data_IF_026136797322
#
_entry.id   IF_026136797322
#
_cell.length_a   1.000
_cell.length_b   1.000
_cell.length_c   1.000
_cell.angle_alpha   90.00
_cell.angle_beta   90.00
_cell.angle_gamma   90.00
#
_symmetry.space_group_name_H-M   'P 1'
#
loop_
_entity.id
_entity.type
_entity.pdbx_description
1 polymer ?
#
# COMPACT_ATOMS: atom_id res chain seq x y z
N UNK A 1 -17.71 -21.73 16.71
CA UNK A 1 -16.26 -20.67 17.48
C UNK A 1 -15.38 -20.44 16.31
N UNK A 2 -15.30 -19.05 16.51
CA UNK A 2 -14.58 -18.46 15.28
C UNK A 2 -12.89 -19.20 15.48
N UNK A 3 -12.69 -19.50 14.26
CA UNK A 3 -11.12 -20.53 13.89
C UNK A 3 -10.09 -19.36 14.45
N UNK A 4 -10.31 -17.75 14.31
CA UNK A 4 -9.52 -16.83 14.68
C UNK A 4 -9.16 -17.09 16.04
N UNK A 5 -10.03 -17.53 17.07
CA UNK A 5 -10.09 -17.17 18.89
C UNK A 5 -9.42 -18.52 19.17
N UNK A 6 -9.29 -19.41 18.65
CA UNK A 6 -8.76 -20.84 19.00
C UNK A 6 -8.09 -21.53 17.88
N UNK A 7 -7.02 -21.09 17.23
CA UNK A 7 -6.02 -21.49 16.20
C UNK A 7 -5.36 -23.09 16.64
N UNK A 8 -5.36 -24.01 16.03
CA UNK A 8 -4.47 -24.88 15.82
C UNK A 8 -3.13 -24.96 17.20
N UNK A 9 -2.78 -25.55 17.77
CA UNK A 9 -1.08 -25.32 18.51
C UNK A 9 -0.23 -25.00 17.66
N UNK A 10 -0.12 -26.02 16.30
CA UNK A 10 1.03 -25.85 15.41
C UNK A 10 0.80 -24.68 14.71
N UNK A 11 -0.45 -24.28 14.64
CA UNK A 11 0.01 -22.70 13.78
C UNK A 11 0.73 -21.82 13.74
N UNK A 12 1.29 -22.01 12.60
CA UNK A 12 2.48 -20.56 12.97
C UNK A 12 2.76 -19.12 12.98
N UNK A 13 0.95 -19.13 13.25
CA UNK A 13 0.54 -17.61 13.01
C UNK A 13 -0.17 -17.54 14.33
N UNK A 14 -0.18 -15.60 14.44
CA UNK A 14 -1.40 -15.35 15.92
C UNK A 14 -1.90 -13.84 14.99
N UNK A 15 -2.66 -13.55 15.33
CA UNK A 15 -3.39 -12.75 15.18
C UNK A 15 -2.91 -10.91 16.03
N UNK A 16 -2.93 -10.08 15.54
CA UNK A 16 -2.12 -8.80 16.48
C UNK A 16 -3.24 -7.87 15.94
N UNK A 17 -3.92 -7.59 16.80
CA UNK A 17 -5.46 -6.62 16.55
C UNK A 17 -4.84 -5.28 16.47
N UNK A 18 -4.21 -4.95 17.55
CA UNK A 18 -3.26 -3.79 17.40
C UNK A 18 -2.30 -3.03 16.84
N UNK A 19 -1.87 -4.13 15.87
CA UNK A 19 -1.17 -3.77 14.55
C UNK A 19 -1.95 -3.34 13.65
N UNK A 20 -2.84 -4.76 13.53
CA UNK A 20 -3.93 -4.01 12.13
C UNK A 20 -4.64 -2.84 12.27
N UNK A 21 -5.12 -2.65 13.64
CA UNK A 21 -5.57 -0.83 14.07
C UNK A 21 -4.86 0.34 13.99
N UNK A 22 -3.20 -0.06 13.58
CA UNK A 22 -2.24 1.02 14.01
C UNK A 22 -2.62 1.90 12.06
N UNK A 23 -2.42 0.32 11.23
CA UNK A 23 -2.55 0.68 9.70
C UNK A 23 -3.92 1.61 9.36
N UNK A 24 -5.08 1.16 9.97
CA UNK A 24 -6.45 1.55 9.91
C UNK A 24 -6.24 3.40 10.40
N UNK A 25 -5.62 3.50 11.62
CA UNK A 25 -5.47 4.53 12.32
C UNK A 25 -4.48 5.70 11.42
N UNK A 26 -3.56 5.12 11.45
CA UNK A 26 -2.82 5.95 10.32
C UNK A 26 -3.86 6.62 8.80
N UNK A 27 -4.30 5.88 8.11
CA UNK A 27 -4.60 6.33 7.17
C UNK A 27 -6.26 7.20 7.74
N UNK A 28 -6.97 6.99 8.75
CA UNK A 28 -8.09 7.11 9.20
C UNK A 28 -6.93 9.01 9.81
N UNK A 29 -6.57 9.32 10.20
CA UNK A 29 -5.64 10.23 10.94
C UNK A 29 -5.19 11.10 9.66
N UNK A 30 -4.17 10.84 8.50
CA UNK A 30 -3.57 11.63 7.99
C UNK A 30 -3.66 11.80 6.80
N UNK A 31 -4.37 10.39 6.04
CA UNK A 31 -4.83 10.46 4.46
C UNK A 31 -6.20 11.31 5.05
N UNK A 32 -6.04 11.91 3.01
CA UNK A 32 -7.56 12.82 3.47
C UNK A 32 -7.95 12.83 2.00
N UNK A 33 -9.45 12.70 1.82
CA UNK A 33 -9.80 13.15 0.06
C UNK A 33 -9.44 14.21 -0.25
N UNK A 34 -8.90 13.69 -1.98
CA UNK A 34 -8.18 14.62 -2.71
C UNK A 34 -8.93 15.47 -3.36
N UNK A 35 -10.33 14.81 -3.77
CA UNK A 35 -11.21 15.26 -4.47
C UNK A 35 -12.86 15.83 -4.06
N UNK A 36 -13.72 16.55 -4.64
CA UNK A 36 -14.90 16.49 -4.73
C UNK A 36 -15.12 16.62 -3.36
N UNK A 37 -16.88 16.97 -2.81
CA UNK A 37 -17.20 17.30 -1.85
C UNK A 37 -16.53 16.91 -0.16
N UNK A 38 -15.83 16.31 -0.58
CA UNK A 38 -15.30 15.88 0.58
C UNK A 38 -13.31 15.90 0.57
N UNK A 39 -13.13 16.52 -0.31
CA UNK A 39 -11.30 17.07 -0.55
C UNK A 39 -11.19 17.82 1.03
N UNK A 40 -10.04 17.64 1.44
CA UNK A 40 -9.02 18.03 2.35
C UNK A 40 -9.55 17.33 3.70
N UNK A 41 -11.02 16.76 4.29
CA UNK A 41 -11.59 15.83 5.05
C UNK A 41 -10.84 14.46 5.07
N UNK A 42 -10.32 14.06 6.49
CA UNK A 42 -9.94 12.56 6.89
C UNK A 42 -10.86 11.64 6.03
N UNK A 43 -10.13 10.66 5.03
CA UNK A 43 -10.51 9.05 4.69
C UNK A 43 -11.12 8.66 5.52
N UNK A 44 -12.53 8.39 5.44
CA UNK A 44 -12.98 7.13 6.71
C UNK A 44 -13.36 5.98 5.81
N UNK A 45 -12.13 4.93 6.48
CA UNK A 45 -12.81 3.95 6.01
C UNK A 45 -14.01 2.89 6.38
N UNK A 46 -14.94 2.63 5.11
CA UNK A 46 -15.90 1.37 5.45
C UNK A 46 -15.61 0.20 6.35
N UNK A 47 -16.54 -0.87 6.73
CA UNK A 47 -16.16 -1.89 7.57
C UNK A 47 -15.39 -2.77 7.25
N UNK A 48 -15.41 -3.29 5.98
CA UNK A 48 -15.29 -3.73 4.91
C UNK A 48 -13.58 -3.58 4.63
N UNK A 49 -13.56 -2.34 4.40
CA UNK A 49 -12.39 -1.92 4.02
C UNK A 49 -11.35 -2.08 5.25
N UNK A 50 -11.93 -1.91 6.61
CA UNK A 50 -11.13 -2.25 7.46
C UNK A 50 -10.75 -3.13 8.07
N UNK A 51 -11.91 -4.91 7.75
CA UNK A 51 -11.62 -5.60 8.25
C UNK A 51 -10.52 -6.04 6.94
N UNK A 52 -10.93 -5.30 5.69
CA UNK A 52 -9.70 -6.45 5.03
C UNK A 52 -8.23 -5.67 5.39
N UNK A 53 -7.93 -4.66 5.93
CA UNK A 53 -6.70 -3.84 6.23
C UNK A 53 -6.43 -4.48 7.80
N UNK A 54 -7.26 -5.11 8.40
CA UNK A 54 -7.17 -5.54 10.19
C UNK A 54 -6.86 -6.97 9.33
N UNK A 55 -7.06 -7.62 8.17
CA UNK A 55 -6.24 -9.11 8.31
C UNK A 55 -5.40 -9.01 7.51
N UNK A 56 -5.22 -8.06 6.62
CA UNK A 56 -3.82 -7.95 5.82
C UNK A 56 -2.72 -7.85 6.69
N UNK A 57 -2.75 -6.89 7.41
CA UNK A 57 -1.65 -6.40 9.00
C UNK A 57 -1.79 -7.26 9.82
N UNK A 58 -2.57 -7.72 10.33
CA UNK A 58 -2.60 -8.04 11.49
C UNK A 58 -2.26 -9.35 11.79
N UNK A 59 -2.77 -10.27 10.87
CA UNK A 59 -2.05 -11.66 10.60
C UNK A 59 0.02 -11.64 11.11
N UNK A 60 0.44 -12.33 11.58
CA UNK A 60 1.84 -12.33 11.95
C UNK A 60 2.64 -13.58 12.38
N UNK A 61 3.78 -14.04 11.82
CA UNK A 61 4.31 -14.93 12.19
C UNK A 61 4.88 -15.14 13.81
N UNK A 62 4.50 -16.34 14.16
CA UNK A 62 5.09 -16.38 15.72
C UNK A 62 6.26 -16.28 16.00
N UNK A 63 7.15 -16.58 14.82
CA UNK A 63 8.73 -16.61 15.29
C UNK A 63 9.63 -14.96 14.51
N UNK A 64 9.07 -15.02 13.34
CA UNK A 64 9.56 -14.31 12.33
C UNK A 64 9.02 -12.79 12.70
N UNK A 65 7.79 -12.66 13.21
CA UNK A 65 6.73 -11.46 13.15
C UNK A 65 6.59 -10.40 12.12
N UNK A 66 7.04 -11.31 11.01
CA UNK A 66 6.92 -10.16 9.35
C UNK A 66 5.41 -11.18 9.22
N UNK A 67 4.71 -10.24 8.71
CA UNK A 67 3.05 -10.51 7.96
C UNK A 67 2.99 -12.45 7.47
N UNK A 68 1.91 -12.72 7.71
CA UNK A 68 1.39 -13.68 6.88
C UNK A 68 1.19 -13.41 5.63
N UNK A 69 0.24 -12.43 5.23
CA UNK A 69 -0.64 -12.17 4.04
C UNK A 69 0.61 -11.28 3.23
N UNK A 70 1.23 -11.45 2.21
CA UNK A 70 2.38 -10.53 1.22
C UNK A 70 1.77 -9.69 0.24
N UNK A 71 0.16 -10.76 0.18
CA UNK A 71 -0.78 -10.60 -1.74
C UNK A 71 -1.76 -9.95 -0.88
N UNK A 72 -2.50 -9.12 -1.63
CA UNK A 72 -3.89 -9.19 -1.36
C UNK A 72 -4.95 -8.97 -2.61
N UNK A 73 -5.64 -9.66 -3.51
CA UNK A 73 -6.10 -9.15 -4.05
C UNK A 73 -7.54 -8.90 -4.00
N UNK A 74 -7.85 -7.71 -4.46
CA UNK A 74 -8.86 -6.81 -4.15
C UNK A 74 -9.99 -6.48 -5.59
N UNK A 75 -10.71 -7.78 -5.38
CA UNK A 75 -12.08 -7.43 -6.63
C UNK A 75 -13.61 -6.92 -6.12
N UNK A 76 -13.26 -5.40 -6.77
CA UNK A 76 -14.46 -4.52 -6.71
C UNK A 76 -14.90 -3.87 -8.25
N UNK A 77 -16.47 -3.84 -8.32
CA UNK A 77 -16.99 -2.53 -8.96
C UNK A 77 -15.76 -1.56 -9.42
N UNK A 78 -16.48 -0.36 -10.21
CA UNK A 78 -15.95 0.70 -10.36
C UNK A 78 -16.72 2.03 -9.46
N UNK A 79 -16.37 2.91 -8.94
CA UNK A 79 -16.62 3.90 -8.21
C UNK A 79 -16.54 3.63 -6.51
N UNK A 80 -16.02 2.12 -6.36
CA UNK A 80 -15.93 1.87 -4.91
C UNK A 80 -15.04 2.27 -4.18
N UNK A 81 -14.23 3.34 -4.44
CA UNK A 81 -12.91 4.06 -3.65
C UNK A 81 -12.09 3.31 -3.86
N UNK A 82 -11.76 2.59 -4.89
CA UNK A 82 -10.12 1.63 -4.51
C UNK A 82 -9.43 2.70 -4.87
N UNK A 83 -9.03 3.60 -5.79
CA UNK A 83 -7.60 4.56 -5.95
C UNK A 83 -7.55 5.02 -4.68
N UNK A 84 -8.39 5.68 -4.18
CA UNK A 84 -7.79 6.63 -3.12
C UNK A 84 -7.95 5.35 -1.67
N UNK A 85 -8.72 4.33 -1.67
CA UNK A 85 -7.95 3.41 -0.76
C UNK A 85 -6.59 2.78 -0.84
N UNK A 86 -6.43 2.42 -2.32
CA UNK A 86 -4.94 2.08 -2.20
C UNK A 86 -4.02 2.92 -2.04
N UNK A 87 -4.01 4.20 -2.29
CA UNK A 87 -3.32 5.75 -2.51
C UNK A 87 -3.29 5.12 -0.70
N UNK A 88 -4.18 5.58 0.14
CA UNK A 88 -3.86 5.50 1.43
C UNK A 88 -2.91 4.54 2.04
N UNK A 89 -3.20 3.45 1.39
CA UNK A 89 -2.75 2.17 1.69
C UNK A 89 -1.14 2.12 1.43
N UNK A 90 -0.72 2.71 0.32
CA UNK A 90 0.63 3.02 -0.46
C UNK A 90 1.28 4.46 0.69
N UNK A 91 0.70 5.11 1.37
CA UNK A 91 0.84 6.13 2.02
C UNK A 91 1.57 5.71 3.20
N UNK A 92 0.50 4.74 3.98
CA UNK A 92 0.49 3.65 5.37
C UNK A 92 1.59 2.87 5.13
N UNK A 93 1.99 2.08 4.08
CA UNK A 93 3.40 1.30 4.26
C UNK A 93 4.57 2.03 4.18
N UNK A 94 4.61 3.30 3.33
CA UNK A 94 5.31 4.24 3.00
C UNK A 94 5.95 4.77 4.27
N UNK A 95 5.33 5.42 5.68
CA UNK A 95 5.71 5.95 6.65
C UNK A 95 5.55 5.20 7.82
N UNK A 96 4.95 4.22 7.99
CA UNK A 96 4.47 3.42 9.31
C UNK A 96 4.48 1.90 8.92
N UNK A 97 5.07 1.65 8.07
CA UNK A 97 5.88 0.04 8.15
C UNK A 97 6.71 -0.19 9.23
N UNK A 98 7.28 0.73 9.83
CA UNK A 98 8.42 1.06 10.24
C UNK A 98 9.81 0.45 9.09
N UNK A 99 10.17 0.38 7.87
CA UNK A 99 10.80 -0.10 7.43
C UNK A 99 11.91 1.15 6.71
N UNK A 100 13.28 0.97 6.69
CA UNK A 100 14.33 1.83 6.48
C UNK A 100 14.34 1.86 4.62
N UNK A 101 13.87 2.95 4.67
CA UNK A 101 14.01 2.46 2.78
C UNK A 101 13.36 2.29 1.98
N UNK A 102 12.21 2.53 2.52
CA UNK A 102 11.21 1.63 1.63
C UNK A 102 10.60 2.10 0.57
N UNK A 103 10.91 1.65 -0.91
CA UNK A 103 10.49 1.77 -2.18
C UNK A 103 9.28 1.63 -2.37
N UNK A 104 8.15 2.30 -2.87
CA UNK A 104 6.48 1.87 -2.78
C UNK A 104 6.50 2.48 -4.21
N UNK A 105 5.82 1.04 -5.00
CA UNK A 105 5.56 1.52 -6.45
C UNK A 105 3.95 1.66 -7.04
N UNK A 106 3.79 2.32 -7.17
CA UNK A 106 2.30 2.54 -8.14
C UNK A 106 2.38 1.98 -9.87
N UNK A 107 1.88 0.36 -9.86
CA UNK A 107 1.79 0.35 -11.04
C UNK A 107 0.67 -0.02 -11.57
N UNK A 108 0.93 -0.19 -13.06
CA UNK A 108 -0.50 -1.05 -13.97
C UNK A 108 -0.14 -0.92 -15.37
N UNK A 109 -0.84 -1.86 -16.30
CA UNK A 109 -0.44 -2.45 -17.71
C UNK A 109 -0.49 -1.37 -18.20
N UNK A 110 -1.03 0.07 -17.94
CA UNK A 110 -0.63 1.14 -19.25
C UNK A 110 0.22 3.00 -17.76
N UNK A 111 1.24 3.26 -18.60
CA UNK A 111 1.68 4.18 -17.94
C UNK A 111 0.52 5.32 -16.90
N UNK A 112 -0.39 5.74 -18.24
CA UNK A 112 -1.81 7.10 -17.72
C UNK A 112 -2.35 6.25 -16.61
N UNK A 113 -2.76 4.57 -16.14
CA UNK A 113 -2.88 4.28 -15.19
C UNK A 113 -2.66 4.18 -13.65
N UNK A 114 -0.79 3.59 -14.36
CA UNK A 114 -0.13 3.50 -12.67
C UNK A 114 -0.29 5.18 -12.23
N UNK A 115 -0.38 6.04 -13.21
CA UNK A 115 -0.27 7.46 -13.33
C UNK A 115 -1.25 8.04 -12.60
N UNK A 116 -2.47 7.40 -12.20
CA UNK A 116 -3.67 7.95 -11.97
C UNK A 116 -3.60 7.48 -10.02
N UNK A 117 -3.03 6.78 -9.60
CA UNK A 117 -2.90 6.02 -7.80
C UNK A 117 -1.83 7.61 -7.49
N UNK A 118 -0.58 7.35 -8.45
CA UNK A 118 0.46 8.14 -8.19
C UNK A 118 -0.13 9.37 -7.50
N UNK A 119 -0.93 10.16 -8.73
CA UNK A 119 -1.57 10.94 -8.61
C UNK A 119 -2.46 11.57 -7.39
N UNK A 120 -2.90 10.65 -7.07
CA UNK A 120 -3.81 10.35 -5.77
C UNK A 120 -3.05 10.72 -4.37
N UNK A 121 -2.01 9.81 -4.38
CA UNK A 121 -0.75 10.21 -3.37
C UNK A 121 -0.50 11.06 -3.61
N UNK A 122 0.27 11.95 -4.37
CA UNK A 122 0.30 13.34 -4.85
C UNK A 122 -0.61 14.52 -3.90
N UNK A 123 -2.06 14.52 -4.41
CA UNK A 123 -3.06 15.45 -4.29
C UNK A 123 -3.13 14.86 -2.65
N UNK A 124 -3.25 13.55 -1.82
CA UNK A 124 -3.61 13.02 -0.69
C UNK A 124 -2.81 14.15 -0.25
N UNK A 125 -1.33 14.04 -0.75
CA UNK A 125 0.12 14.63 0.45
C UNK A 125 -0.51 16.45 -0.13
N UNK A 126 -1.28 16.77 -0.80
CA UNK A 126 -1.29 18.33 -1.11
C UNK A 126 -2.21 18.66 0.26
N UNK A 127 -3.08 17.63 0.12
CA UNK A 127 -4.64 17.80 1.60
C UNK A 127 -4.22 18.08 3.07
N UNK A 128 -2.65 17.06 3.27
CA UNK A 128 -2.49 16.74 4.36
C UNK A 128 -1.25 17.21 5.40
N UNK A 129 -1.52 18.50 5.33
CA UNK A 129 -0.34 19.25 6.37
C UNK A 129 0.83 18.11 6.82
N UNK A 130 0.16 17.13 7.63
CA UNK A 130 0.97 16.41 8.01
C UNK A 130 2.24 15.37 7.29
N UNK A 131 1.69 14.66 6.22
CA UNK A 131 2.02 14.16 5.39
C UNK A 131 3.45 15.11 4.40
N UNK A 132 2.80 16.09 3.91
CA UNK A 132 3.70 17.42 3.60
C UNK A 132 4.54 17.86 4.80
N UNK A 133 4.37 17.66 6.35
CA UNK A 133 5.67 18.47 6.83
C UNK A 133 7.03 17.30 6.71
N UNK A 134 6.98 16.19 6.72
CA UNK A 134 7.37 15.10 6.64
C UNK A 134 8.31 14.67 5.17
N UNK A 135 7.41 15.02 4.50
CA UNK A 135 7.69 14.32 2.94
C UNK A 135 7.88 15.58 1.84
N UNK A 136 8.52 15.01 0.48
CA UNK A 136 8.71 16.47 -0.30
C UNK A 136 8.48 15.27 -1.82
N UNK A 137 7.75 16.53 -2.47
CA UNK A 137 7.24 16.20 -4.15
C UNK A 137 8.02 16.72 -4.72
N UNK A 138 9.14 15.15 -5.65
CA UNK A 138 10.29 15.91 -6.46
C UNK A 138 9.64 15.52 -7.99
N UNK A 139 10.46 15.22 -9.02
CA UNK A 139 10.31 15.60 -10.35
C UNK A 139 9.69 13.81 -10.30
N UNK A 140 9.89 13.25 -9.87
CA UNK A 140 10.00 11.50 -10.46
C UNK A 140 9.11 10.81 -9.21
N UNK A 141 8.94 10.88 -7.86
CA UNK A 141 8.76 10.62 -6.88
C UNK A 141 8.03 11.55 -5.91
N UNK A 142 7.65 11.06 -4.77
CA UNK A 142 7.24 11.58 -3.04
C UNK A 142 8.07 10.89 -2.36
N UNK A 143 8.80 11.51 -1.86
CA UNK A 143 10.31 11.54 -0.58
C UNK A 143 10.54 11.51 0.71
N UNK A 144 10.60 10.83 1.56
CA UNK A 144 10.87 10.62 2.89
C UNK A 144 12.30 10.86 3.23
N UNK A 145 12.77 12.04 3.68
CA UNK A 145 13.98 12.07 4.56
C UNK A 145 14.59 11.26 5.94
N UNK A 146 12.93 11.16 6.59
CA UNK A 146 13.40 10.42 7.90
C UNK A 146 13.69 9.34 7.62
N UNK A 147 12.58 8.08 6.63
CA UNK A 147 13.26 6.79 6.48
C UNK A 147 14.00 6.89 5.40
N UNK A 148 14.51 7.85 4.60
CA UNK A 148 15.03 7.72 2.99
C UNK A 148 14.14 6.91 2.08
N UNK A 149 13.13 6.77 2.33
CA UNK A 149 12.06 6.25 1.26
C UNK A 149 11.67 6.80 0.30
N UNK A 150 10.96 6.02 -0.62
CA UNK A 150 9.87 6.66 -1.46
C UNK A 150 8.42 6.14 -1.88
N UNK A 151 7.25 6.85 -2.80
CA UNK A 151 6.52 6.86 -3.33
C UNK A 151 6.54 6.46 -4.84
N UNK A 152 6.84 6.24 -5.90
CA UNK A 152 6.93 6.62 -7.65
C UNK A 152 6.08 5.59 -8.63
N UNK A 153 5.70 5.96 -9.27
CA UNK A 153 5.27 5.75 -10.39
C UNK A 153 6.24 4.85 -11.62
N UNK A 154 6.19 3.37 -11.46
CA UNK A 154 6.58 2.83 -12.64
C UNK A 154 5.39 2.65 -13.89
N UNK A 155 6.21 2.84 -14.96
CA UNK A 155 5.34 2.40 -16.59
C UNK A 155 5.85 0.84 -16.76
N UNK A 156 4.74 0.24 -17.46
CA UNK A 156 5.10 -1.39 -17.72
C UNK A 156 6.23 -1.63 -18.55
N UNK A 157 7.33 -0.98 -18.75
CA UNK A 157 8.23 -1.11 -19.72
C UNK A 157 9.15 -1.67 -18.73
N UNK A 158 9.30 -3.32 -18.86
CA UNK A 158 10.02 -4.27 -18.09
C UNK A 158 11.46 -4.42 -18.09
N UNK A 159 11.45 -3.69 -19.38
CA UNK A 159 13.21 -3.67 -20.08
C UNK A 159 13.91 -2.82 -19.03
N UNK A 160 13.35 -2.09 -18.25
CA UNK A 160 14.33 -1.35 -17.60
C UNK A 160 14.17 -1.45 -15.99
N UNK A 161 13.57 -2.48 -15.23
CA UNK A 161 13.39 -2.37 -13.77
C UNK A 161 13.95 -3.54 -13.45
N UNK A 162 15.38 -4.25 -14.11
CA UNK A 162 16.63 -4.76 -13.08
C UNK A 162 16.51 -3.57 -11.99
N UNK A 163 16.80 -4.67 -11.25
CA UNK A 163 17.32 -3.81 -9.63
C UNK A 163 16.44 -3.17 -8.80
N UNK A 164 15.12 -2.76 -8.99
CA UNK A 164 14.13 -2.84 -8.20
C UNK A 164 14.17 -3.63 -7.02
N UNK A 165 13.83 -3.18 -5.76
CA UNK A 165 13.86 -3.52 -4.48
C UNK A 165 12.59 -2.80 -3.85
N UNK A 166 11.24 -3.24 -4.34
CA UNK A 166 10.60 -3.26 -3.86
C UNK A 166 9.66 -3.50 -2.13
N UNK A 167 9.54 -2.88 -1.60
CA UNK A 167 8.82 -2.82 -0.05
C UNK A 167 7.25 -3.42 -0.01
N UNK A 168 6.61 -2.23 -1.05
CA UNK A 168 5.83 -2.80 -1.65
C UNK A 168 4.89 -2.27 -3.13
N UNK A 169 4.30 -2.70 -3.57
CA UNK A 169 3.37 -2.34 -4.81
C UNK A 169 2.23 -2.25 -5.05
N UNK A 170 1.58 -1.65 -5.47
CA UNK A 170 -0.06 -1.86 -5.74
C UNK A 170 0.15 -1.96 -7.56
N UNK A 171 -0.61 -3.14 -8.13
CA UNK A 171 -1.21 -3.15 -9.37
C UNK A 171 -2.64 -2.88 -9.55
N UNK A 172 -2.90 -1.94 -10.13
CA UNK A 172 -4.86 -1.72 -10.94
C UNK A 172 -4.47 -2.08 -11.61
N UNK A 173 -5.81 -2.46 -12.20
CA UNK A 173 -5.90 -3.06 -13.67
C UNK A 173 -5.80 -4.61 -13.86
N UNK A 174 -5.21 -5.24 -12.69
CA UNK A 174 -4.61 -6.73 -13.40
C UNK A 174 -5.14 -7.39 -13.96
N UNK A 175 -6.74 -7.39 -14.39
CA UNK A 175 -7.50 -8.13 -15.44
C UNK A 175 -6.94 -8.10 -16.75
N UNK A 176 -6.79 -6.32 -16.89
CA UNK A 176 -6.05 -6.02 -18.41
C UNK A 176 -4.79 -6.35 -18.59
N UNK A 177 -3.89 -6.48 -18.21
CA UNK A 177 -2.48 -7.33 -18.50
C UNK A 177 -2.27 -8.48 -19.28
N UNK A 178 -1.58 -8.28 -20.07
CA UNK A 178 -1.46 -8.97 -21.14
C UNK A 178 -1.10 -10.81 -21.26
N UNK A 179 0.73 -10.41 -19.57
CA UNK A 179 0.95 -11.46 -19.29
C UNK A 179 1.06 -11.07 -17.93
N UNK A 180 1.96 -11.70 -17.11
CA UNK A 180 2.42 -11.82 -15.44
C UNK A 180 3.76 -10.45 -15.68
N UNK A 181 4.01 -10.09 -16.69
CA UNK A 181 5.89 -10.11 -16.29
C UNK A 181 6.23 -8.90 -15.57
N UNK A 182 5.35 -7.54 -15.63
CA UNK A 182 5.20 -6.32 -14.39
C UNK A 182 5.40 -7.41 -12.68
N UNK A 183 4.71 -8.17 -12.78
CA UNK A 183 4.21 -8.27 -11.84
C UNK A 183 5.00 -9.76 -11.13
N UNK A 184 5.61 -10.60 -11.79
CA UNK A 184 6.97 -11.43 -11.47
C UNK A 184 7.98 -10.63 -11.10
N UNK A 185 8.42 -9.47 -12.53
CA UNK A 185 9.72 -8.56 -11.90
C UNK A 185 9.27 -7.98 -10.63
N UNK A 186 8.28 -7.74 -10.02
CA UNK A 186 7.70 -7.18 -8.90
C UNK A 186 7.63 -7.73 -7.46
N UNK A 187 7.91 -8.81 -7.61
CA UNK A 187 7.69 -10.02 -6.65
C UNK A 187 8.96 -10.34 -6.57
N UNK A 188 9.72 -10.83 -7.28
CA UNK A 188 11.34 -11.08 -7.38
C UNK A 188 11.64 -10.54 -6.88
N UNK A 189 11.99 -8.90 -7.44
CA UNK A 189 12.53 -7.84 -6.54
C UNK A 189 12.10 -8.01 -4.86
N UNK A 190 11.13 -8.49 -4.58
CA UNK A 190 10.46 -7.95 -2.98
C UNK A 190 10.90 -9.08 -2.42
N UNK A 191 11.05 -10.17 -3.01
CA UNK A 191 12.19 -11.52 -2.36
C UNK A 191 13.35 -11.19 -1.62
N UNK A 192 13.85 -10.24 -2.28
CA UNK A 192 15.61 -10.06 -1.86
C UNK A 192 14.94 -8.97 -0.83
N UNK A 193 14.37 -8.50 -0.23
CA UNK A 193 13.85 -7.99 0.97
C UNK A 193 14.06 -8.62 2.60
N UNK A 194 13.88 -9.79 2.64
CA UNK A 194 13.69 -10.85 3.43
C UNK A 194 14.98 -10.76 4.59
#
# INVERSE_FOLDING_TARGET
RCWMDNPPDDFPYYFDEKEGLRHITFIERFCKHSKGRFAGKPVTLELFQKAKIQLAFGWRNKDTKLRRFREVVDIRGRKCGKSTETAAIEWDVFLNDRENGPEVYCTANKKDQAALIYTECVNMRTQSPELRAITKKRQGDIYCQGNMGFIKCLASDTSTMDGLNPSFFSQDEFHAAKDSALYDVMIQGQSMRD
#
